data_IF_666662819211
#
_entry.id   IF_666662819211
#
_cell.length_a   1.000
_cell.length_b   1.000
_cell.length_c   1.000
_cell.angle_alpha   90.00
_cell.angle_beta   90.00
_cell.angle_gamma   90.00
#
_symmetry.space_group_name_H-M   'P 1'
#
loop_
_entity.id
_entity.type
_entity.pdbx_description
1 polymer ?
#
# COMPACT_ATOMS: atom_id res chain seq x y z
N UNK A 1 71.53 -48.86 -28.92
CA UNK A 1 70.19 -48.84 -30.27
C UNK A 1 69.34 -48.69 -29.15
N UNK A 2 68.44 -47.90 -28.29
CA UNK A 2 67.37 -47.18 -29.16
C UNK A 2 65.92 -47.79 -29.00
N UNK A 3 64.84 -48.33 -28.55
CA UNK A 3 64.23 -46.41 -28.19
C UNK A 3 63.67 -46.63 -27.04
N UNK A 4 63.08 -45.61 -26.59
CA UNK A 4 62.11 -44.57 -25.65
C UNK A 4 60.89 -45.29 -26.06
N UNK A 5 59.80 -45.88 -24.87
CA UNK A 5 58.79 -45.17 -24.90
C UNK A 5 57.74 -44.63 -23.26
N UNK A 6 57.74 -43.42 -23.35
CA UNK A 6 57.74 -42.67 -21.99
C UNK A 6 55.82 -42.81 -22.29
N UNK A 7 55.17 -43.58 -21.17
CA UNK A 7 53.71 -43.65 -20.96
C UNK A 7 53.17 -42.22 -20.26
N UNK A 8 52.59 -41.30 -20.65
CA UNK A 8 52.07 -39.93 -20.37
C UNK A 8 50.76 -40.52 -19.62
N UNK A 9 50.70 -40.32 -18.40
CA UNK A 9 49.74 -40.11 -17.23
C UNK A 9 48.44 -39.08 -17.86
N UNK A 10 47.32 -39.22 -18.16
CA UNK A 10 46.75 -37.94 -18.60
C UNK A 10 45.44 -37.99 -17.72
N UNK A 11 45.85 -37.13 -16.70
CA UNK A 11 44.55 -37.01 -15.60
C UNK A 11 43.64 -36.01 -16.16
N UNK A 12 42.60 -36.47 -17.11
CA UNK A 12 41.73 -36.10 -16.91
C UNK A 12 40.41 -35.83 -15.93
N UNK A 13 40.60 -34.23 -15.52
CA UNK A 13 39.81 -33.25 -14.99
C UNK A 13 38.97 -33.42 -15.87
N UNK A 14 37.53 -33.93 -15.63
CA UNK A 14 36.27 -33.35 -15.94
C UNK A 14 35.94 -31.92 -15.36
N UNK A 15 35.87 -30.53 -16.27
CA UNK A 15 35.46 -29.93 -15.56
C UNK A 15 34.03 -30.07 -16.09
N UNK A 16 32.94 -30.34 -15.24
CA UNK A 16 31.63 -29.70 -14.97
C UNK A 16 31.45 -28.83 -15.21
N UNK A 17 31.66 -27.93 -16.04
CA UNK A 17 30.80 -26.49 -16.34
C UNK A 17 29.44 -26.59 -15.84
N UNK A 18 29.22 -26.28 -14.45
CA UNK A 18 28.20 -26.48 -14.50
C UNK A 18 27.21 -24.88 -15.19
N UNK A 19 25.90 -25.57 -15.98
CA UNK A 19 24.93 -24.69 -16.92
C UNK A 19 25.02 -23.64 -15.67
N UNK A 20 24.91 -22.15 -16.23
CA UNK A 20 24.22 -21.46 -15.56
C UNK A 20 22.70 -21.31 -14.67
N UNK A 21 22.33 -21.63 -13.65
CA UNK A 21 21.36 -21.78 -13.24
C UNK A 21 20.64 -19.90 -13.66
N UNK A 22 19.57 -20.62 -14.64
CA UNK A 22 18.93 -19.60 -14.94
C UNK A 22 17.87 -18.60 -13.90
N UNK A 23 18.03 -17.64 -14.39
CA UNK A 23 16.91 -16.52 -12.91
C UNK A 23 15.94 -17.19 -13.13
N UNK A 24 15.10 -17.51 -11.85
CA UNK A 24 13.62 -17.44 -11.87
C UNK A 24 13.16 -15.73 -13.10
N UNK A 25 11.95 -16.34 -13.47
CA UNK A 25 11.04 -15.66 -14.30
C UNK A 25 10.43 -14.56 -13.01
N UNK A 26 10.37 -13.50 -13.51
CA UNK A 26 9.50 -12.77 -13.04
C UNK A 26 8.58 -12.53 -11.98
N UNK A 27 7.70 -13.70 -12.75
CA UNK A 27 6.70 -14.11 -11.90
C UNK A 27 7.04 -14.87 -10.74
N UNK A 28 7.61 -15.91 -10.52
CA UNK A 28 8.10 -16.62 -9.69
C UNK A 28 9.20 -15.80 -8.96
N UNK A 29 9.93 -14.62 -9.11
CA UNK A 29 10.68 -13.96 -8.14
C UNK A 29 10.39 -13.60 -7.19
N UNK A 30 10.82 -14.46 -5.86
CA UNK A 30 10.30 -14.12 -4.27
C UNK A 30 11.18 -13.01 -3.78
N UNK A 31 9.74 -12.38 -2.78
CA UNK A 31 10.48 -11.21 -2.45
C UNK A 31 11.63 -11.70 -1.21
N UNK A 32 12.87 -10.54 -1.51
CA UNK A 32 13.58 -11.62 -0.41
C UNK A 32 14.90 -10.28 -0.01
N UNK A 33 15.25 -10.37 1.14
CA UNK A 33 16.71 -9.19 1.40
C UNK A 33 17.47 -9.21 0.72
N UNK A 34 18.12 -8.58 -0.08
CA UNK A 34 18.82 -7.94 -0.93
C UNK A 34 20.28 -8.41 0.17
N UNK A 35 21.64 -8.30 -0.56
CA UNK A 35 22.93 -8.98 -0.17
C UNK A 35 23.42 -8.43 1.26
N UNK A 36 22.89 -6.96 1.44
CA UNK A 36 23.27 -6.21 2.69
C UNK A 36 22.69 -6.66 3.87
N UNK A 37 21.15 -7.57 3.52
CA UNK A 37 20.40 -7.74 4.44
C UNK A 37 19.20 -6.60 5.09
N UNK A 38 19.26 -5.87 3.51
CA UNK A 38 18.05 -4.86 3.64
C UNK A 38 16.67 -5.31 2.45
N UNK A 39 15.55 -5.15 3.34
CA UNK A 39 14.45 -5.05 2.46
C UNK A 39 13.99 -3.63 2.46
N UNK A 40 13.61 -2.88 1.07
CA UNK A 40 13.44 -1.97 1.56
C UNK A 40 12.00 -1.31 0.47
N UNK A 41 11.11 -0.76 0.71
CA UNK A 41 9.49 -0.72 0.14
C UNK A 41 9.39 0.92 0.28
N UNK A 42 9.20 1.22 -1.14
CA UNK A 42 9.20 2.62 -1.30
C UNK A 42 7.01 2.42 -1.28
N UNK A 43 6.76 3.28 -1.27
CA UNK A 43 5.40 3.73 -0.43
C UNK A 43 4.61 4.67 -1.45
N UNK A 44 3.77 5.12 -2.50
CA UNK A 44 3.20 5.53 -3.17
C UNK A 44 1.44 5.21 -2.91
N UNK A 45 0.74 6.42 -2.93
CA UNK A 45 -0.92 6.50 -2.68
C UNK A 45 -0.88 7.59 -3.44
N UNK A 46 -2.61 7.70 -3.34
CA UNK A 46 -3.19 8.87 -3.56
C UNK A 46 -2.85 9.83 -5.03
N UNK A 47 -2.80 9.06 -5.76
CA UNK A 47 -2.23 8.90 -7.01
C UNK A 47 -3.57 9.78 -8.23
N UNK A 48 -4.66 9.26 -7.97
CA UNK A 48 -6.10 9.80 -8.58
C UNK A 48 -5.66 10.10 -10.56
N UNK A 49 -4.97 9.08 -10.61
CA UNK A 49 -5.10 9.31 -12.12
C UNK A 49 -6.07 9.15 -12.74
N UNK A 50 -6.66 9.58 -13.91
CA UNK A 50 -7.86 9.98 -14.81
C UNK A 50 -8.70 11.01 -14.33
N UNK A 51 -8.62 11.75 -13.45
CA UNK A 51 -9.05 12.63 -12.90
C UNK A 51 -9.25 13.66 -13.90
N UNK A 52 -10.59 14.69 -14.24
CA UNK A 52 -10.83 15.32 -14.98
C UNK A 52 -10.05 15.60 -16.46
N UNK A 53 -10.27 13.59 -17.14
CA UNK A 53 -9.40 13.23 -18.22
C UNK A 53 -10.36 13.79 -19.19
N UNK A 54 -11.19 14.66 -19.78
CA UNK A 54 -11.52 15.21 -20.78
C UNK A 54 -11.12 16.79 -21.27
N UNK A 55 -10.25 17.30 -20.25
CA UNK A 55 -9.73 18.31 -20.93
C UNK A 55 -8.16 18.05 -20.49
N UNK A 56 -7.45 19.30 -21.41
CA UNK A 56 -6.02 19.16 -20.97
C UNK A 56 -5.52 19.25 -19.70
N UNK A 57 -6.29 19.71 -18.63
CA UNK A 57 -5.58 19.87 -17.11
C UNK A 57 -5.67 18.15 -16.91
N UNK A 58 -6.37 17.41 -16.83
CA UNK A 58 -5.99 16.09 -15.98
C UNK A 58 -5.38 15.24 -16.23
N UNK A 59 -4.88 14.97 -17.98
CA UNK A 59 -3.61 14.30 -18.19
C UNK A 59 -2.50 15.35 -18.18
N UNK A 60 -2.75 16.55 -17.86
CA UNK A 60 -0.76 17.28 -17.47
C UNK A 60 -1.09 16.80 -16.26
N UNK A 61 -2.06 16.31 -14.95
CA UNK A 61 -1.15 16.03 -13.99
C UNK A 61 -0.70 14.83 -14.16
N UNK A 62 -1.04 13.60 -14.74
CA UNK A 62 -1.02 12.14 -14.34
C UNK A 62 0.59 12.20 -15.37
N UNK A 63 0.88 13.32 -15.76
CA UNK A 63 2.12 13.33 -16.59
C UNK A 63 3.28 13.26 -15.50
N UNK A 64 2.66 14.47 -14.71
CA UNK A 64 3.62 15.29 -13.79
C UNK A 64 3.70 13.96 -12.79
N UNK A 65 2.79 13.45 -12.23
CA UNK A 65 2.68 12.29 -11.41
C UNK A 65 3.65 11.11 -11.79
N UNK A 66 3.62 10.81 -12.93
CA UNK A 66 4.85 9.93 -13.66
C UNK A 66 5.91 10.36 -13.26
N UNK A 67 6.35 11.68 -13.58
CA UNK A 67 7.72 12.06 -12.88
C UNK A 67 7.92 12.28 -11.40
N UNK A 68 7.26 12.23 -10.84
CA UNK A 68 7.14 11.77 -9.13
C UNK A 68 7.23 10.42 -9.23
N UNK A 69 7.07 9.61 -9.52
CA UNK A 69 7.30 8.27 -9.64
C UNK A 69 8.56 7.64 -10.14
N UNK A 70 9.23 8.77 -11.11
CA UNK A 70 10.78 8.44 -11.54
C UNK A 70 11.73 8.96 -10.88
N UNK A 71 11.36 10.55 -10.45
CA UNK A 71 12.13 10.98 -9.63
C UNK A 71 12.29 10.55 -8.31
N UNK A 72 11.86 9.55 -7.56
CA UNK A 72 11.75 9.12 -6.66
C UNK A 72 12.33 7.38 -6.64
N UNK A 73 12.51 6.31 -7.77
CA UNK A 73 12.42 5.48 -7.75
C UNK A 73 13.79 5.62 -8.39
N UNK A 74 14.45 7.18 -8.73
CA UNK A 74 15.74 6.76 -9.56
C UNK A 74 16.70 7.70 -8.60
N UNK A 75 16.17 7.85 -7.84
CA UNK A 75 16.87 7.95 -6.05
C UNK A 75 16.99 6.84 -4.76
N UNK A 76 15.72 5.96 -5.16
CA UNK A 76 15.87 4.60 -4.47
C UNK A 76 15.98 3.31 -4.61
N UNK A 77 16.33 2.58 -4.24
CA UNK A 77 16.68 1.12 -4.50
C UNK A 77 15.55 -0.23 -4.02
N UNK A 78 14.26 0.01 -3.98
CA UNK A 78 13.34 -1.07 -3.13
C UNK A 78 13.82 -1.96 -3.71
N UNK A 79 13.22 -2.83 -2.72
CA UNK A 79 12.73 -4.56 -3.15
C UNK A 79 11.52 -4.64 -3.63
N UNK A 80 10.36 -4.08 -3.15
CA UNK A 80 9.09 -3.95 -3.72
C UNK A 80 8.41 -1.92 -3.59
N UNK A 81 8.02 -1.95 -4.45
CA UNK A 81 6.68 -0.98 -4.65
C UNK A 81 5.40 -0.85 -4.03
N UNK A 82 4.91 -0.40 -3.00
CA UNK A 82 3.90 -0.58 -2.49
C UNK A 82 2.80 0.47 -3.21
N UNK A 83 1.69 0.62 -4.20
CA UNK A 83 0.41 1.17 -4.34
C UNK A 83 -0.44 1.58 -3.19
N UNK A 84 -0.54 2.09 -2.39
CA UNK A 84 -1.27 1.94 -1.11
C UNK A 84 -2.88 2.70 -1.36
N UNK A 85 -3.92 2.63 -2.31
CA UNK A 85 -4.95 2.96 -2.73
C UNK A 85 -4.97 4.43 -3.27
N UNK A 86 -5.97 4.56 -4.01
CA UNK A 86 -7.16 5.80 -4.73
C UNK A 86 -5.66 6.02 -5.62
N UNK A 87 -5.52 4.90 -6.53
CA UNK A 87 -4.74 4.63 -7.80
C UNK A 87 -5.64 5.67 -9.02
N UNK A 88 -6.68 5.32 -9.01
CA UNK A 88 -7.62 6.22 -10.15
C UNK A 88 -8.70 6.99 -9.35
N UNK A 89 -8.98 8.34 -10.23
CA UNK A 89 -10.27 8.56 -9.99
C UNK A 89 -11.90 8.16 -10.07
N UNK A 90 -11.89 7.30 -9.63
CA UNK A 90 -13.26 6.27 -10.59
C UNK A 90 -14.48 7.28 -10.51
N UNK A 91 -14.71 8.25 -9.85
CA UNK A 91 -15.59 9.01 -10.28
C UNK A 91 -15.51 9.89 -11.71
N UNK A 92 -14.19 9.68 -12.59
CA UNK A 92 -14.13 9.75 -13.93
C UNK A 92 -13.69 8.61 -15.09
N UNK A 93 -13.66 7.65 -14.16
CA UNK A 93 -13.49 6.35 -14.97
C UNK A 93 -14.10 5.64 -15.48
N UNK A 94 -13.91 4.65 -16.14
CA UNK A 94 -14.90 3.39 -16.56
C UNK A 94 -14.16 2.05 -17.26
N UNK A 95 -14.61 1.11 -16.88
CA UNK A 95 -14.17 0.07 -16.93
C UNK A 95 -13.88 -0.37 -18.00
N UNK A 96 -14.04 0.18 -19.33
CA UNK A 96 -13.33 0.00 -20.37
C UNK A 96 -12.27 0.28 -21.58
N UNK A 97 -12.48 1.89 -20.10
CA UNK A 97 -11.12 2.76 -20.95
C UNK A 97 -10.07 3.10 -19.44
N UNK A 98 -10.36 2.69 -18.26
CA UNK A 98 -9.47 2.71 -17.15
C UNK A 98 -8.36 2.05 -16.94
N UNK A 99 -8.33 0.50 -17.49
CA UNK A 99 -7.05 0.18 -17.25
C UNK A 99 -5.93 0.64 -17.90
N UNK A 100 -6.45 1.97 -18.79
CA UNK A 100 -5.15 2.87 -19.89
C UNK A 100 -4.17 3.21 -18.08
N UNK A 101 -4.65 3.82 -17.25
CA UNK A 101 -4.18 4.70 -16.10
C UNK A 101 -3.79 3.64 -15.64
N UNK A 102 -3.67 2.47 -15.03
CA UNK A 102 -3.01 1.56 -14.36
C UNK A 102 -1.40 1.57 -15.48
N UNK A 103 -1.38 1.18 -16.89
CA UNK A 103 -0.58 1.27 -17.41
C UNK A 103 0.29 2.03 -17.10
N UNK A 104 -0.57 3.44 -17.24
CA UNK A 104 0.65 4.66 -16.58
C UNK A 104 1.35 4.52 -15.85
N UNK A 105 0.50 4.57 -14.23
CA UNK A 105 1.13 3.84 -12.76
C UNK A 105 2.06 3.13 -12.93
N UNK A 106 1.66 2.01 -13.85
CA UNK A 106 2.55 0.87 -13.43
C UNK A 106 4.28 0.84 -14.49
N UNK A 107 4.26 1.42 -15.26
CA UNK A 107 5.34 1.75 -15.95
C UNK A 107 6.28 2.18 -16.08
N UNK A 108 6.68 3.17 -14.91
CA UNK A 108 8.01 3.28 -14.25
C UNK A 108 8.64 2.11 -13.65
N UNK A 109 7.30 1.30 -13.12
CA UNK A 109 7.68 0.32 -12.14
C UNK A 109 8.25 -0.90 -12.67
N UNK A 110 7.72 -1.56 -13.95
CA UNK A 110 7.59 -2.30 -15.05
C UNK A 110 8.92 -2.10 -16.13
N UNK A 111 9.44 -0.80 -16.29
CA UNK A 111 10.44 -0.12 -17.14
C UNK A 111 11.71 -0.38 -15.95
N UNK A 112 11.52 -0.84 -15.04
CA UNK A 112 12.73 -1.16 -13.95
C UNK A 112 12.99 -2.08 -13.41
N UNK A 113 12.27 -3.34 -13.96
CA UNK A 113 12.23 -4.96 -13.64
C UNK A 113 11.64 -4.64 -11.88
N UNK A 114 10.97 -4.11 -11.35
CA UNK A 114 10.70 -3.82 -9.76
C UNK A 114 9.35 -4.81 -9.65
N UNK A 115 9.49 -5.56 -8.66
CA UNK A 115 8.44 -5.72 -8.06
C UNK A 115 7.20 -5.11 -7.44
N UNK A 116 5.78 -5.19 -7.48
CA UNK A 116 5.00 -4.23 -7.01
C UNK A 116 3.69 -5.06 -6.63
N UNK A 117 2.91 -4.52 -5.45
CA UNK A 117 1.67 -4.66 -5.28
C UNK A 117 0.82 -3.83 -4.47
N UNK A 118 -0.27 -3.75 -4.64
CA UNK A 118 -1.61 -2.63 -4.26
C UNK A 118 -2.73 -3.16 -3.31
N UNK A 119 -3.13 -2.05 -2.47
CA UNK A 119 -4.05 -1.80 -2.14
C UNK A 119 -4.94 -0.96 -2.60
N UNK A 120 -6.58 -1.08 -2.09
CA UNK A 120 -7.28 0.01 -2.95
C UNK A 120 -7.96 0.75 -2.12
N UNK A 121 -8.37 2.41 -2.59
CA UNK A 121 -8.98 3.01 -1.48
C UNK A 121 -10.70 3.74 -1.89
N UNK A 122 -11.17 4.30 -1.58
CA UNK A 122 -12.66 5.05 -1.97
C UNK A 122 -12.31 5.46 -3.58
N UNK A 123 -11.62 5.76 -3.82
CA UNK A 123 -11.43 6.21 -5.19
C UNK A 123 -11.62 5.39 -6.12
N UNK A 124 -10.82 4.23 -5.77
CA UNK A 124 -10.79 3.01 -7.09
C UNK A 124 -11.93 2.10 -6.96
N UNK A 125 -13.12 2.53 -6.58
CA UNK A 125 -14.81 2.19 -6.81
C UNK A 125 -15.44 3.23 -6.87
N UNK A 126 -16.14 2.98 -8.08
CA UNK A 126 -17.52 3.71 -8.65
C UNK A 126 -18.36 3.05 -9.17
N UNK A 127 -19.44 3.90 -9.79
CA UNK A 127 -20.29 3.11 -10.53
C UNK A 127 -19.81 2.65 -11.92
N UNK A 128 -19.48 3.37 -12.34
CA UNK A 128 -18.52 3.00 -13.60
C UNK A 128 -17.67 2.27 -13.58
N UNK A 129 -16.58 2.15 -12.55
CA UNK A 129 -15.38 1.02 -12.56
C UNK A 129 -15.04 0.69 -11.14
N UNK A 130 -14.82 -0.64 -11.17
CA UNK A 130 -14.52 -1.66 -10.50
C UNK A 130 -13.61 -2.01 -9.72
N UNK A 131 -12.64 -2.05 -8.30
CA UNK A 131 -11.66 -2.34 -8.05
C UNK A 131 -11.02 -3.97 -8.33
N UNK A 132 -12.44 -4.96 -8.75
CA UNK A 132 -12.35 -5.79 -9.60
C UNK A 132 -11.08 -5.51 -10.95
N UNK A 133 -11.81 -5.13 -11.80
CA UNK A 133 -11.08 -4.43 -12.88
C UNK A 133 -10.19 -3.84 -12.85
N UNK A 134 -9.67 -3.31 -11.55
CA UNK A 134 -8.47 -2.98 -11.43
C UNK A 134 -7.03 -3.63 -11.53
N UNK A 135 -7.50 -4.65 -10.41
CA UNK A 135 -6.59 -5.91 -9.98
C UNK A 135 -6.54 -6.89 -11.11
N UNK A 136 -7.80 -6.99 -12.23
CA UNK A 136 -7.11 -8.12 -13.45
C UNK A 136 -6.39 -7.37 -14.02
N UNK A 137 -6.53 -5.67 -14.08
CA UNK A 137 -5.29 -5.37 -15.14
C UNK A 137 -4.07 -5.47 -15.03
N UNK A 138 -3.54 -5.20 -13.27
CA UNK A 138 -2.76 -5.41 -12.58
C UNK A 138 -2.21 -6.46 -12.54
N UNK A 139 -2.66 -7.58 -12.37
CA UNK A 139 -2.61 -8.72 -12.47
C UNK A 139 -1.76 -9.38 -14.28
N UNK A 140 -2.37 -8.87 -14.72
CA UNK A 140 -2.14 -8.83 -16.23
C UNK A 140 -0.30 -8.76 -16.23
N UNK A 141 0.26 -8.35 -15.64
CA UNK A 141 1.53 -7.76 -15.30
C UNK A 141 2.54 -8.52 -14.69
N UNK A 142 3.85 -9.80 -14.95
CA UNK A 142 3.92 -10.41 -14.36
C UNK A 142 5.15 -10.44 -12.69
N UNK A 143 5.49 -8.80 -12.71
CA UNK A 143 6.17 -8.34 -11.71
C UNK A 143 4.90 -7.62 -10.98
N UNK A 144 3.78 -8.03 -10.85
CA UNK A 144 2.86 -8.16 -9.88
C UNK A 144 2.86 -8.65 -9.27
N UNK A 145 2.22 -8.14 -7.72
CA UNK A 145 2.12 -9.27 -6.41
C UNK A 145 0.58 -9.20 -5.69
N UNK A 146 -0.21 -8.12 -6.56
CA UNK A 146 -1.28 -7.78 -5.91
C UNK A 146 -2.08 -9.07 -5.84
N UNK A 147 -2.54 -9.70 -4.32
CA UNK A 147 -3.19 -10.90 -4.13
C UNK A 147 -4.68 -10.81 -3.77
N UNK A 148 -5.64 -11.45 -3.69
CA UNK A 148 -7.03 -11.45 -3.51
C UNK A 148 -7.43 -13.31 -2.53
N UNK A 149 -6.83 -13.14 -1.15
CA UNK A 149 -7.03 -14.53 -0.41
C UNK A 149 -8.49 -14.27 0.10
N UNK A 150 -9.46 -13.26 0.15
CA UNK A 150 -10.36 -12.90 1.25
C UNK A 150 -11.78 -12.94 0.28
N UNK A 151 -12.54 -13.99 -0.12
CA UNK A 151 -13.86 -14.30 -0.73
C UNK A 151 -14.85 -13.46 -0.35
N UNK A 152 -15.92 -13.11 -1.34
CA UNK A 152 -16.73 -12.38 -0.71
C UNK A 152 -17.20 -11.09 -1.18
N UNK A 153 -18.24 -10.43 -1.04
CA UNK A 153 -18.61 -9.01 -2.19
C UNK A 153 -18.02 -8.03 -0.57
N UNK A 154 -18.51 -8.53 0.60
CA UNK A 154 -18.23 -7.41 1.75
C UNK A 154 -16.46 -7.37 1.91
N UNK A 155 -15.57 -7.90 1.56
CA UNK A 155 -14.45 -8.29 1.70
C UNK A 155 -13.92 -7.16 1.33
N UNK A 156 -14.11 -6.61 0.10
CA UNK A 156 -13.39 -6.12 -1.06
C UNK A 156 -12.33 -7.18 -1.92
N UNK A 157 -11.20 -6.94 -2.56
CA UNK A 157 -10.89 -7.00 -3.58
C UNK A 157 -9.23 -6.96 -3.16
N UNK A 158 -8.47 -6.82 -2.23
CA UNK A 158 -6.84 -6.51 -1.89
C UNK A 158 -6.85 -6.98 -0.95
N UNK A 159 -7.41 -7.83 -0.63
CA UNK A 159 -7.07 -8.43 1.05
C UNK A 159 -5.77 -9.70 0.68
N UNK A 160 -4.40 -9.53 1.42
CA UNK A 160 -3.46 -10.42 1.25
C UNK A 160 -2.43 -10.26 2.01
N UNK A 161 -1.03 -11.31 1.85
CA UNK A 161 -0.05 -11.14 2.25
C UNK A 161 0.83 -11.68 1.71
N UNK A 162 2.27 -10.78 1.78
CA UNK A 162 3.69 -11.40 0.74
C UNK A 162 4.94 -11.58 1.81
N UNK A 163 4.73 -12.93 1.57
CA UNK A 163 6.36 -13.21 2.90
C UNK A 163 7.45 -12.63 1.82
N UNK A 164 8.30 -12.04 3.15
CA UNK A 164 9.89 -11.84 2.68
C UNK A 164 10.89 -12.87 2.99
N UNK A 165 11.72 -13.47 2.23
CA UNK A 165 12.56 -14.37 2.72
C UNK A 165 13.68 -14.06 2.87
N UNK A 166 15.10 -14.31 3.21
CA UNK A 166 16.40 -14.88 3.67
C UNK A 166 16.07 -15.28 1.77
N UNK A 167 17.29 -14.25 1.25
CA UNK A 167 18.51 -14.67 -0.12
C UNK A 167 18.58 -15.96 -0.19
N UNK A 168 18.69 -16.41 0.69
CA UNK A 168 19.70 -17.65 0.96
C UNK A 168 18.78 -18.86 1.11
N UNK A 169 17.26 -18.81 1.02
CA UNK A 169 16.35 -19.54 1.13
C UNK A 169 16.19 -19.99 -0.33
N UNK A 170 16.27 -20.83 -0.59
CA UNK A 170 16.56 -21.53 -1.57
C UNK A 170 15.42 -22.74 -1.77
N UNK A 171 14.43 -22.75 -0.74
CA UNK A 171 13.69 -24.16 -0.84
C UNK A 171 12.15 -23.63 -0.50
N UNK A 172 11.52 -24.47 -0.98
CA UNK A 172 9.62 -24.16 -0.51
C UNK A 172 9.21 -24.18 0.82
N UNK A 173 10.01 -25.16 1.63
CA UNK A 173 10.00 -24.85 3.26
C UNK A 173 10.61 -23.82 4.25
N UNK A 174 10.93 -23.14 3.63
CA UNK A 174 11.65 -21.98 3.95
C UNK A 174 10.59 -21.09 5.17
N UNK A 175 10.75 -20.65 6.50
CA UNK A 175 10.06 -19.77 7.72
C UNK A 175 10.29 -18.22 6.38
N UNK A 176 9.21 -17.63 6.22
CA UNK A 176 9.75 -15.95 6.00
C UNK A 176 9.96 -15.55 7.04
N UNK A 177 10.75 -14.10 7.23
CA UNK A 177 11.53 -13.50 7.77
C UNK A 177 10.47 -12.08 8.52
N UNK A 178 10.31 -11.70 7.35
CA UNK A 178 9.61 -10.73 7.56
C UNK A 178 7.77 -11.14 6.71
N UNK A 179 6.56 -10.58 7.47
CA UNK A 179 5.23 -10.33 6.13
C UNK A 179 4.86 -8.81 6.19
N UNK A 180 4.27 -8.84 4.87
CA UNK A 180 3.54 -7.98 5.13
C UNK A 180 2.09 -7.96 4.36
N UNK A 181 1.07 -7.53 5.02
CA UNK A 181 0.43 -7.62 5.14
C UNK A 181 -0.66 -6.44 4.49
N UNK A 182 -1.86 -6.63 3.67
CA UNK A 182 -2.51 -5.43 2.66
C UNK A 182 -3.99 -5.84 2.86
N UNK A 183 -4.53 -4.60 3.67
CA UNK A 183 -6.31 -4.60 4.03
C UNK A 183 -6.75 -3.40 2.78
N UNK A 184 -8.02 -4.29 2.34
CA UNK A 184 -9.14 -3.40 1.72
C UNK A 184 -9.60 -2.34 2.35
N UNK A 185 -9.90 -1.43 2.69
CA UNK A 185 -10.99 -0.64 4.01
C UNK A 185 -12.01 -0.24 2.53
N UNK A 186 -12.09 -0.51 1.71
CA UNK A 186 -13.39 -0.42 0.85
C UNK A 186 -13.50 1.21 0.37
N UNK A 187 -15.01 1.92 0.60
CA UNK A 187 -15.70 2.63 0.38
C UNK A 187 -15.48 3.05 -1.22
N UNK A 188 -16.27 4.29 -1.85
CA UNK A 188 -16.77 4.38 -2.91
C UNK A 188 -18.31 4.09 -3.24
N UNK A 189 -18.52 3.50 -4.32
CA UNK A 189 -19.55 2.88 -4.84
C UNK A 189 -19.73 1.40 -5.51
N UNK A 190 -20.87 0.55 -5.19
CA UNK A 190 -20.69 -0.97 -5.40
C UNK A 190 -21.04 -0.56 -7.24
N UNK A 191 -20.43 -1.41 -7.89
CA UNK A 191 -20.56 -1.17 -9.43
C UNK A 191 -21.72 -1.40 -10.18
N UNK A 192 -22.56 -0.29 -10.84
CA UNK A 192 -23.73 -0.37 -11.22
C UNK A 192 -24.75 -1.09 -10.62
N UNK A 193 -24.87 -1.04 -9.00
CA UNK A 193 -25.63 -0.96 -8.40
C UNK A 193 -26.21 0.61 -7.97
N UNK A 194 -27.86 0.39 -7.99
CA UNK A 194 -28.63 1.63 -8.16
C UNK A 194 -30.14 1.04 -6.75
N UNK A 195 -30.04 2.10 -5.56
CA UNK A 195 -31.09 1.99 -5.01
C UNK A 195 -32.31 2.10 -5.81
N UNK A 196 -33.75 1.89 -5.64
CA UNK A 196 -35.02 2.14 -6.10
C UNK A 196 -35.31 3.76 -6.82
N UNK A 197 -34.61 4.27 -5.89
CA UNK A 197 -35.04 5.75 -6.67
C UNK A 197 -33.94 6.89 -7.30
N UNK A 198 -32.64 5.28 -8.00
CA UNK A 198 -32.17 5.69 -8.90
C UNK A 198 -30.64 6.53 -8.15
N UNK A 199 -30.30 6.40 -6.87
CA UNK A 199 -29.29 7.02 -6.42
C UNK A 199 -28.49 5.79 -6.27
N UNK A 200 -26.63 5.72 -6.27
CA UNK A 200 -25.94 4.89 -6.36
C UNK A 200 -25.73 4.52 -4.83
N UNK A 201 -25.19 2.98 -4.67
CA UNK A 201 -24.99 2.03 -3.72
C UNK A 201 -24.02 2.09 -3.24
N UNK A 202 -23.60 3.01 -1.98
CA UNK A 202 -22.40 3.16 -1.54
C UNK A 202 -21.87 2.05 -0.74
N UNK A 203 -20.51 1.87 -1.04
CA UNK A 203 -19.26 0.34 -0.67
C UNK A 203 -19.48 1.42 1.26
N UNK A 204 -19.39 0.46 2.16
CA UNK A 204 -18.87 0.43 3.63
C UNK A 204 -17.16 0.79 3.19
N UNK A 205 -16.88 1.82 4.68
CA UNK A 205 -15.52 2.44 4.31
C UNK A 205 -14.70 1.73 5.45
N UNK A 206 -15.00 1.03 5.75
CA UNK A 206 -13.30 -0.39 6.87
C UNK A 206 -13.27 -1.54 6.24
N UNK A 207 -12.46 -1.68 7.06
CA UNK A 207 -11.65 -2.90 6.99
C UNK A 207 -12.81 -4.31 7.36
N UNK A 208 -13.45 -5.24 6.31
CA UNK A 208 -14.36 -5.69 6.94
C UNK A 208 -14.01 -6.99 8.09
N UNK A 209 -15.18 -7.28 8.86
CA UNK A 209 -15.01 -8.34 9.69
C UNK A 209 -14.58 -9.40 9.12
N UNK A 210 -15.18 -10.24 8.15
CA UNK A 210 -14.23 -11.06 6.98
C UNK A 210 -13.04 -11.00 7.46
N UNK A 211 -12.32 -9.72 6.86
CA UNK A 211 -10.82 -9.79 6.40
C UNK A 211 -10.02 -9.95 7.78
N UNK A 212 -11.21 -8.97 8.80
CA UNK A 212 -10.60 -9.56 10.64
C UNK A 212 -10.13 -11.28 11.07
N UNK A 213 -11.22 -11.80 10.65
CA UNK A 213 -11.04 -13.03 10.70
C UNK A 213 -10.20 -13.64 10.20
N UNK A 214 -9.95 -13.77 8.90
CA UNK A 214 -8.76 -14.34 7.62
C UNK A 214 -7.51 -13.59 8.20
N UNK A 215 -7.34 -12.80 8.73
CA UNK A 215 -5.60 -12.22 9.17
C UNK A 215 -5.47 -12.65 10.35
N UNK A 216 -6.30 -12.93 11.42
CA UNK A 216 -6.12 -13.33 12.67
C UNK A 216 -5.60 -14.67 12.87
N UNK A 217 -7.24 -15.43 12.10
CA UNK A 217 -6.51 -16.86 11.76
C UNK A 217 -5.13 -17.28 10.88
N UNK A 218 -5.27 -16.99 9.53
CA UNK A 218 -3.75 -16.75 8.71
C UNK A 218 -2.35 -16.36 10.00
N UNK A 219 -2.23 -15.54 10.70
CA UNK A 219 -1.06 -14.77 11.64
C UNK A 219 -0.92 -16.34 12.58
N UNK A 220 -2.13 -16.47 12.74
CA UNK A 220 -2.04 -17.47 14.20
C UNK A 220 -1.72 -19.14 13.89
N UNK A 221 -2.17 -19.34 12.45
CA UNK A 221 -1.74 -20.06 11.64
C UNK A 221 -0.11 -20.40 11.19
N UNK A 222 -0.10 -19.95 10.50
CA UNK A 222 1.87 -18.87 10.03
C UNK A 222 2.50 -19.07 10.84
N UNK A 223 2.21 -18.47 12.68
CA UNK A 223 2.94 -18.24 13.34
C UNK A 223 2.77 -20.09 14.14
N UNK A 224 2.32 -20.71 14.42
CA UNK A 224 2.04 -22.29 14.87
C UNK A 224 2.73 -22.96 13.34
N UNK A 225 2.73 -23.14 12.09
CA UNK A 225 3.70 -23.64 11.01
C UNK A 225 5.24 -23.16 11.80
N UNK A 226 5.55 -21.95 11.47
CA UNK A 226 6.62 -21.97 11.14
C UNK A 226 7.57 -21.53 12.99
N UNK A 227 6.56 -22.22 13.91
CA UNK A 227 6.91 -22.55 15.68
C UNK A 227 7.81 -20.63 15.91
N UNK A 228 7.45 -19.25 15.48
CA UNK A 228 7.61 -18.50 16.18
C UNK A 228 6.98 -17.33 15.96
N UNK A 229 6.77 -16.06 16.35
CA UNK A 229 6.21 -15.27 15.49
C UNK A 229 7.47 -14.17 14.38
N UNK A 230 6.64 -13.95 13.42
CA UNK A 230 7.18 -13.61 12.23
C UNK A 230 6.67 -11.92 12.06
N UNK A 231 7.85 -11.23 12.36
CA UNK A 231 7.61 -9.38 12.39
C UNK A 231 6.76 -9.27 10.86
N UNK A 232 6.15 -7.91 11.00
CA UNK A 232 5.01 -7.67 10.00
C UNK A 232 4.94 -6.11 9.88
N UNK A 233 4.54 -5.69 8.74
CA UNK A 233 4.13 -4.40 8.37
C UNK A 233 2.49 -4.62 7.94
N UNK A 234 1.34 -3.56 7.88
CA UNK A 234 0.66 -3.47 7.54
C UNK A 234 0.50 -2.24 6.65
N UNK A 235 -0.76 -2.17 5.54
CA UNK A 235 -0.86 -1.35 4.39
C UNK A 235 -2.41 -1.51 4.59
N UNK A 236 -3.02 -0.09 4.50
CA UNK A 236 -4.53 0.17 4.60
C UNK A 236 -4.44 1.57 3.92
N UNK A 237 -5.69 1.52 3.30
CA UNK A 237 -5.68 2.97 2.40
C UNK A 237 -6.30 4.11 3.31
N UNK A 238 -7.41 3.99 4.02
CA UNK A 238 -8.32 4.85 4.76
C UNK A 238 -7.42 4.43 6.05
N UNK A 239 -7.66 5.48 7.00
CA UNK A 239 -6.75 5.28 8.20
C UNK A 239 -7.73 4.78 9.27
N UNK A 240 -7.46 3.93 10.14
CA UNK A 240 -8.63 3.52 11.13
C UNK A 240 -8.87 4.43 12.46
N UNK A 241 -10.11 4.76 12.64
CA UNK A 241 -10.34 5.65 13.47
C UNK A 241 -8.99 6.25 14.99
N UNK A 242 -8.39 5.68 15.39
CA UNK A 242 -7.33 5.85 16.39
C UNK A 242 -6.35 6.79 15.59
N UNK A 243 -6.45 6.76 14.32
CA UNK A 243 -5.43 7.99 13.55
C UNK A 243 -5.87 9.12 14.07
N UNK A 244 -7.36 9.85 13.54
CA UNK A 244 -8.16 10.94 14.03
C UNK A 244 -8.15 11.09 15.89
N UNK A 245 -8.17 10.39 16.74
CA UNK A 245 -8.33 9.97 17.67
C UNK A 245 -6.93 10.58 18.67
N UNK A 246 -6.06 10.19 17.74
CA UNK A 246 -5.00 10.54 17.87
C UNK A 246 -4.47 11.94 17.41
N UNK A 247 -4.79 12.43 16.69
CA UNK A 247 -4.80 14.08 16.03
C UNK A 247 -5.45 15.04 16.82
N UNK A 248 -6.65 14.56 17.26
CA UNK A 248 -7.82 15.11 17.96
C UNK A 248 -7.27 15.35 19.44
N UNK A 249 -6.75 14.57 20.29
CA UNK A 249 -6.34 14.68 21.63
C UNK A 249 -6.17 15.90 22.55
N UNK A 250 -5.26 16.49 22.05
CA UNK A 250 -5.04 17.90 22.48
C UNK A 250 -5.05 18.81 21.11
N UNK A 251 -6.28 18.83 20.51
CA UNK A 251 -6.01 19.59 19.18
C UNK A 251 -5.23 19.73 17.82
N UNK A 252 -4.75 20.52 17.57
CA UNK A 252 -3.69 20.49 16.26
C UNK A 252 -2.28 20.45 17.13
N UNK A 253 -2.06 20.76 18.43
CA UNK A 253 -1.14 20.47 19.34
C UNK A 253 -0.74 18.70 19.75
N UNK A 254 -1.65 17.66 19.06
CA UNK A 254 -1.35 16.27 19.50
C UNK A 254 -0.41 15.29 18.99
N UNK A 255 0.24 16.01 17.59
CA UNK A 255 1.09 15.75 16.49
C UNK A 255 2.53 17.01 16.98
N UNK A 256 3.38 16.59 17.73
CA UNK A 256 4.47 17.36 18.19
C UNK A 256 5.75 16.93 17.23
N UNK A 257 5.53 18.11 15.82
CA UNK A 257 6.37 17.74 14.94
C UNK A 257 8.02 17.72 14.88
N UNK A 258 8.23 17.95 16.56
CA UNK A 258 9.63 17.63 16.18
C UNK A 258 9.85 16.31 17.16
N UNK A 259 9.04 15.39 17.52
CA UNK A 259 8.68 14.01 17.74
C UNK A 259 8.06 12.99 17.05
N UNK A 260 7.07 13.76 16.27
CA UNK A 260 6.19 13.14 15.03
C UNK A 260 6.43 13.99 13.65
N UNK A 261 7.81 13.65 13.41
CA UNK A 261 8.13 14.70 12.11
C UNK A 261 7.26 14.40 10.94
N UNK A 262 6.44 15.00 10.22
CA UNK A 262 5.49 14.99 9.43
C UNK A 262 4.51 16.26 9.50
N UNK A 263 3.82 16.67 8.22
CA UNK A 263 3.03 17.18 7.66
C UNK A 263 1.68 16.67 8.76
N UNK A 264 0.78 17.92 9.54
CA UNK A 264 -0.39 17.47 10.25
C UNK A 264 -1.40 18.70 9.63
N UNK A 265 -1.40 18.42 8.56
CA UNK A 265 -2.67 19.77 8.02
C UNK A 265 -3.68 19.43 7.61
N UNK A 266 -4.29 18.54 7.26
CA UNK A 266 -5.11 17.31 7.22
C UNK A 266 -6.14 17.50 8.32
N UNK A 267 -6.46 18.79 8.74
CA UNK A 267 -7.48 18.56 10.48
C UNK A 267 -9.12 19.13 10.05
N UNK A 268 -9.45 18.01 10.64
CA UNK A 268 -9.79 16.86 11.24
C UNK A 268 -9.35 15.48 10.20
N UNK A 269 -8.37 14.71 9.88
CA UNK A 269 -8.11 13.66 8.70
C UNK A 269 -10.01 12.82 8.79
N UNK A 270 -10.20 12.00 7.90
CA UNK A 270 -11.05 11.13 8.07
C UNK A 270 -10.67 10.09 7.75
N UNK A 271 -11.14 9.23 9.27
CA UNK A 271 -11.10 7.61 9.37
C UNK A 271 -12.19 6.82 8.61
N UNK A 272 -11.52 5.37 8.83
CA UNK A 272 -12.58 4.57 8.70
C UNK A 272 -13.75 4.73 9.09
N UNK A 273 -15.27 4.57 8.81
CA UNK A 273 -16.68 4.59 9.64
C UNK A 273 -16.74 5.84 9.55
N UNK A 274 -16.36 7.18 9.15
CA UNK A 274 -16.46 8.45 8.99
C UNK A 274 -18.11 8.40 8.19
N UNK A 275 -19.46 8.87 9.30
CA UNK A 275 -20.40 9.16 8.94
C UNK A 275 -21.59 8.48 9.32
N UNK A 276 -21.02 7.20 9.65
CA UNK A 276 -21.76 5.65 9.90
C UNK A 276 -22.48 5.88 11.50
N UNK A 277 -23.40 5.39 11.86
CA UNK A 277 -23.97 5.67 13.33
C UNK A 277 -23.39 3.68 13.35
N UNK A 278 -23.77 3.59 14.91
CA UNK A 278 -23.10 2.06 15.76
C UNK A 278 -24.22 0.66 15.08
N UNK A 279 -25.67 1.42 14.57
CA UNK A 279 -26.70 0.44 14.15
C UNK A 279 -26.22 0.22 13.03
N UNK A 280 -25.44 0.68 11.93
CA UNK A 280 -24.72 0.56 10.71
C UNK A 280 -25.68 1.38 9.29
N UNK A 281 -26.47 2.70 10.32
CA UNK A 281 -26.90 3.39 9.23
C UNK A 281 -25.79 4.81 8.76
N UNK A 282 -25.99 5.10 7.30
CA UNK A 282 -25.60 6.25 7.40
C UNK A 282 -26.16 7.36 6.35
N UNK A 283 -26.62 8.03 7.39
CA UNK A 283 -27.56 9.03 7.17
C UNK A 283 -26.91 10.39 7.57
N UNK A 284 -25.59 10.64 7.91
CA UNK A 284 -25.09 11.83 8.38
C UNK A 284 -25.19 12.11 10.08
N UNK A 285 -26.63 11.60 10.67
CA UNK A 285 -27.01 12.03 11.91
C UNK A 285 -25.77 11.38 12.74
N UNK A 286 -24.37 10.63 12.72
CA UNK A 286 -23.70 9.88 13.75
C UNK A 286 -22.16 11.02 12.55
N UNK A 287 -20.86 10.94 14.00
CA UNK A 287 -19.73 11.49 12.79
C UNK A 287 -18.99 9.81 12.86
N UNK A 288 -19.04 8.82 13.70
CA UNK A 288 -18.58 7.67 13.51
C UNK A 288 -19.03 6.88 14.53
N UNK A 289 -18.99 5.59 13.98
CA UNK A 289 -20.00 4.20 14.32
C UNK A 289 -19.26 2.89 14.99
N UNK A 290 -18.17 3.32 14.85
CA UNK A 290 -17.63 1.99 15.61
C UNK A 290 -17.05 0.78 14.57
N UNK A 291 -17.19 0.61 13.35
CA UNK A 291 -17.13 -0.43 12.88
C UNK A 291 -15.77 -1.46 12.25
N UNK A 292 -14.87 -0.21 12.45
CA UNK A 292 -13.72 -0.91 12.41
C UNK A 292 -12.53 -0.63 13.78
N UNK A 293 -13.48 -1.06 14.96
CA UNK A 293 -13.05 -1.12 16.44
C UNK A 293 -12.53 -2.79 16.04
N UNK A 294 -13.29 -3.77 15.50
CA UNK A 294 -12.49 -5.43 15.38
C UNK A 294 -10.92 -4.98 14.88
N UNK A 295 -11.08 -4.33 13.45
CA UNK A 295 -9.74 -4.01 12.80
C UNK A 295 -8.66 -3.41 13.92
N UNK A 296 -9.00 -2.58 14.38
CA UNK A 296 -8.10 -1.84 15.67
C UNK A 296 -7.38 -2.84 16.24
N UNK A 297 -8.59 -3.46 16.87
CA UNK A 297 -8.09 -4.56 17.67
C UNK A 297 -7.37 -5.19 17.40
N UNK A 298 -7.21 -6.18 16.21
CA UNK A 298 -6.67 -7.22 15.26
C UNK A 298 -5.10 -6.50 15.25
N UNK A 299 -5.05 -5.07 14.51
CA UNK A 299 -3.58 -4.74 14.45
C UNK A 299 -2.63 -4.21 15.94
N UNK A 300 -3.39 -3.87 17.21
CA UNK A 300 -3.53 -3.69 18.28
C UNK A 300 -2.83 -4.97 18.60
N UNK A 301 -3.43 -5.94 19.04
CA UNK A 301 -3.13 -7.41 19.40
C UNK A 301 -2.30 -8.69 18.58
N UNK A 302 -1.76 -7.89 17.54
CA UNK A 302 -0.97 -9.03 16.77
C UNK A 302 0.63 -8.99 17.12
N UNK A 303 0.82 -9.51 17.63
CA UNK A 303 2.48 -10.16 18.19
C UNK A 303 3.25 -9.80 16.71
N UNK A 304 4.32 -8.63 17.25
CA UNK A 304 5.28 -8.39 15.88
C UNK A 304 5.01 -7.58 14.68
N UNK A 305 3.49 -7.03 15.10
CA UNK A 305 3.33 -5.94 14.03
C UNK A 305 4.01 -4.46 14.28
N UNK A 306 4.97 -4.04 13.32
CA UNK A 306 6.09 -2.79 13.63
C UNK A 306 5.17 -2.11 13.31
N UNK A 307 4.54 -1.49 12.23
CA UNK A 307 3.79 -0.49 11.96
C UNK A 307 2.52 -0.50 10.64
N UNK A 308 1.68 0.04 10.85
CA UNK A 308 0.60 0.15 10.09
C UNK A 308 0.79 1.52 8.68
N UNK A 309 0.44 1.59 7.69
CA UNK A 309 0.72 2.46 7.10
C UNK A 309 -0.45 2.73 6.03
N UNK A 310 -0.87 4.30 6.05
CA UNK A 310 -2.15 4.73 5.84
C UNK A 310 -1.60 5.63 4.45
N UNK A 311 -2.56 6.19 3.78
CA UNK A 311 -2.46 7.48 2.82
C UNK A 311 -3.75 8.20 2.80
N UNK A 312 -4.53 8.20 2.28
CA UNK A 312 -5.72 8.87 2.20
C UNK A 312 -6.18 10.39 2.42
N UNK A 313 -5.65 10.64 3.74
CA UNK A 313 -5.66 12.09 4.33
C UNK A 313 -4.17 13.19 3.58
N UNK A 314 -4.66 13.48 2.62
CA UNK A 314 -3.33 13.88 1.34
C UNK A 314 -2.31 14.85 2.31
N UNK A 315 -2.53 15.55 3.37
CA UNK A 315 -1.68 16.37 4.31
C UNK A 315 -1.53 15.95 5.14
N UNK A 316 -1.40 14.72 5.86
CA UNK A 316 -0.82 14.29 6.30
C UNK A 316 0.31 13.17 6.68
N UNK A 317 1.26 13.71 7.46
CA UNK A 317 2.89 12.48 6.32
C UNK A 317 2.93 11.93 7.58
N UNK A 318 2.97 12.42 9.23
CA UNK A 318 3.57 11.90 10.34
C UNK A 318 3.17 10.10 10.67
N UNK A 319 4.32 9.71 11.53
CA UNK A 319 4.01 8.32 12.54
C UNK A 319 3.80 8.88 13.93
N UNK A 320 2.99 7.74 14.58
CA UNK A 320 2.98 7.74 15.81
C UNK A 320 2.86 6.59 16.65
N UNK A 321 3.35 6.46 17.77
CA UNK A 321 3.56 5.42 18.91
C UNK A 321 1.91 5.04 19.49
N UNK A 322 1.56 4.15 18.98
CA UNK A 322 0.07 4.23 19.70
C UNK A 322 0.50 2.70 21.00
N UNK A 323 0.72 3.36 21.99
CA UNK A 323 1.24 2.38 23.35
C UNK A 323 0.29 2.14 24.21
N UNK A 324 -1.24 3.15 24.35
CA UNK A 324 -2.01 3.31 25.33
C UNK A 324 -3.27 3.32 24.46
N UNK A 325 -4.34 3.38 25.70
CA UNK A 325 -5.57 3.91 25.19
C UNK A 325 -5.49 5.68 25.36
N UNK A 326 -5.94 6.02 23.42
CA UNK A 326 -6.59 7.41 23.33
C UNK A 326 -7.95 7.57 23.50
N UNK A 327 -8.11 8.84 23.98
CA UNK A 327 -9.41 9.41 24.36
C UNK A 327 -10.30 8.99 22.86
N UNK A 328 -11.70 8.32 23.58
CA UNK A 328 -12.60 8.60 22.80
C UNK A 328 -12.51 7.22 21.69
N UNK A 329 -11.65 6.28 22.20
CA UNK A 329 -11.40 5.12 21.52
C UNK A 329 -11.42 3.84 22.55
N UNK A 330 -11.48 2.47 22.15
CA UNK A 330 -11.96 1.58 23.44
C UNK A 330 -10.86 0.45 22.51
N UNK A 331 -9.96 0.59 22.10
CA UNK A 331 -8.86 -0.68 22.26
C UNK A 331 -7.24 0.24 22.74
N UNK A 332 -6.55 -0.44 23.57
CA UNK A 332 -5.53 0.08 23.57
C UNK A 332 -4.16 -0.94 22.98
N UNK A 333 -3.34 0.49 22.81
CA UNK A 333 -2.34 0.60 21.89
C UNK A 333 -1.27 -0.52 22.48
N UNK A 334 -0.81 -1.19 21.56
CA UNK A 334 0.53 -2.42 22.32
C UNK A 334 1.81 -1.98 21.88
N UNK A 335 1.92 -0.40 21.20
CA UNK A 335 3.28 -0.04 20.61
C UNK A 335 3.55 -0.10 19.39
N UNK A 336 2.42 -0.84 18.48
CA UNK A 336 2.54 -0.32 16.68
C UNK A 336 2.37 0.70 16.56
N UNK A 337 3.64 1.42 15.81
CA UNK A 337 3.61 2.44 15.02
C UNK A 337 2.29 3.00 13.72
N UNK A 338 1.81 3.87 14.07
CA UNK A 338 0.46 4.40 12.95
C UNK A 338 1.45 5.46 11.80
N UNK A 339 1.18 5.25 10.66
CA UNK A 339 1.73 6.01 10.40
C UNK A 339 0.80 6.55 8.75
N UNK A 340 1.14 7.77 8.43
CA UNK A 340 0.95 8.44 7.48
C UNK A 340 2.07 8.26 5.79
N UNK A 341 1.55 7.85 4.40
CA UNK A 341 3.09 7.80 4.00
C UNK A 341 3.35 9.36 3.54
N UNK A 342 3.31 9.49 1.98
CA UNK A 342 3.23 10.76 1.17
C UNK A 342 2.41 10.91 0.15
N UNK A 343 1.13 11.73 -0.18
CA UNK A 343 0.62 11.85 -1.52
C UNK A 343 1.58 12.38 -2.38
N UNK A 344 1.32 10.96 -3.14
CA UNK A 344 1.78 11.29 -4.50
C UNK A 344 1.73 11.56 -5.70
N UNK A 345 0.21 11.40 -6.30
CA UNK A 345 -0.43 12.36 -7.46
C UNK A 345 -0.09 13.81 -7.18
N UNK A 346 -0.20 14.10 -8.57
CA UNK A 346 -0.78 15.57 -9.05
C UNK A 346 -2.15 15.73 -8.87
N UNK A 347 -3.13 14.46 -9.32
CA UNK A 347 -4.56 14.44 -8.90
C UNK A 347 -4.74 14.51 -7.55
N UNK A 348 -6.21 14.18 -7.34
CA UNK A 348 -6.43 14.55 -6.09
C UNK A 348 -6.47 15.66 -5.48
N UNK A 349 -7.08 16.16 -4.00
CA UNK A 349 -6.79 17.21 -3.60
C UNK A 349 -5.41 17.91 -2.82
N UNK A 350 -5.49 19.23 -2.57
CA UNK A 350 -4.34 20.10 -2.06
C UNK A 350 -2.91 19.93 -3.30
N UNK A 351 -2.05 20.44 -2.03
CA UNK A 351 -0.84 20.69 -3.08
C UNK A 351 0.48 20.79 -2.14
N UNK A 352 0.29 19.78 -1.09
CA UNK A 352 1.38 19.18 -0.30
C UNK A 352 2.75 18.75 -1.59
N UNK A 353 4.14 19.43 -1.18
CA UNK A 353 5.44 18.46 -2.25
C UNK A 353 4.99 17.23 -2.15
N UNK A 354 4.94 16.45 -3.41
CA UNK A 354 4.64 15.43 -3.84
C UNK A 354 6.10 14.34 -3.64
N UNK A 355 5.92 13.46 -3.28
CA UNK A 355 7.00 12.55 -2.99
C UNK A 355 6.39 10.74 -2.09
N UNK A 356 7.26 9.68 -1.83
CA UNK A 356 7.11 8.71 -1.30
C UNK A 356 7.38 8.05 0.15
N UNK A 357 6.73 7.79 0.96
CA UNK A 357 7.31 7.11 1.51
C UNK A 357 8.52 5.61 1.07
N UNK A 358 9.46 5.87 2.44
CA UNK A 358 10.56 4.67 2.43
C UNK A 358 10.15 3.69 3.27
N UNK A 359 10.19 2.61 3.72
CA UNK A 359 10.49 1.66 4.53
C UNK A 359 11.78 1.05 4.63
N UNK A 360 12.28 0.59 5.82
CA UNK A 360 14.21 -0.07 5.08
C UNK A 360 14.22 -0.94 6.33
N UNK A 361 13.53 -2.39 6.33
CA UNK A 361 13.87 -3.70 7.16
C UNK A 361 15.61 -3.90 7.25
N UNK A 362 16.32 -4.38 8.21
CA UNK A 362 17.57 -4.65 8.14
C UNK A 362 17.83 -6.08 8.98
N UNK A 363 17.62 -6.97 8.44
CA UNK A 363 17.71 -8.72 8.78
C UNK A 363 18.41 -9.04 10.29
N UNK A 364 19.37 -8.39 10.04
CA UNK A 364 20.04 -8.48 11.58
C UNK A 364 19.49 -7.48 12.50
N UNK A 365 18.61 -6.13 12.51
CA UNK A 365 18.07 -5.79 13.53
C UNK A 365 16.31 -6.67 13.81
N UNK A 366 15.80 -7.23 12.28
CA UNK A 366 14.69 -7.89 12.93
C UNK A 366 15.46 -9.09 13.99
N UNK A 367 16.12 -9.48 14.26
CA UNK A 367 16.70 -10.78 14.79
C UNK A 367 16.86 -10.67 16.32
N UNK A 368 17.16 -9.27 16.25
CA UNK A 368 17.58 -8.50 17.62
C UNK A 368 16.26 -8.83 19.22
N UNK A 369 15.37 -8.88 18.35
CA UNK A 369 13.87 -9.21 18.69
C UNK A 369 13.44 -7.09 19.04
N UNK A 370 14.24 -6.34 18.18
CA UNK A 370 13.62 -5.38 18.10
C UNK A 370 12.61 -5.13 17.13
N UNK A 371 12.55 -5.32 16.43
CA UNK A 371 11.52 -5.47 15.02
C UNK A 371 11.70 -3.64 14.48
N UNK A 372 13.11 -3.38 14.17
CA UNK A 372 13.26 -2.28 13.86
C UNK A 372 13.16 -2.10 12.44
N UNK A 373 12.45 -0.72 12.48
CA UNK A 373 12.06 -0.22 11.07
C UNK A 373 12.60 1.21 11.12
N UNK A 374 13.48 1.62 9.81
CA UNK A 374 13.71 2.75 9.35
C UNK A 374 12.73 3.39 8.45
N UNK A 375 12.16 4.62 8.53
CA UNK A 375 11.53 5.36 7.47
C UNK A 375 11.35 6.54 7.49
N UNK A 376 11.65 7.22 5.94
CA UNK A 376 11.86 8.34 5.59
C UNK A 376 10.53 8.94 4.26
N UNK A 377 11.01 10.35 4.31
CA UNK A 377 9.96 10.66 2.68
C UNK A 377 11.08 11.31 1.72
N UNK A 378 10.65 10.24 0.73
CA UNK A 378 11.49 10.76 -0.51
C UNK A 378 10.85 11.82 -0.97
N UNK A 379 10.73 13.15 -1.32
CA UNK A 379 10.12 14.27 -1.56
C UNK A 379 10.49 14.04 -3.45
N UNK A 380 9.81 14.48 -4.47
CA UNK A 380 10.17 14.72 -5.99
C UNK A 380 11.08 15.37 -6.26
N UNK A 381 11.21 16.30 -5.33
CA UNK A 381 12.82 17.37 -5.59
C UNK A 381 14.03 16.51 -5.02
N UNK A 382 13.74 15.20 -4.52
CA UNK A 382 14.81 14.47 -3.81
C UNK A 382 15.35 14.85 -2.60
N UNK A 383 14.75 15.85 -1.98
CA UNK A 383 15.39 15.91 -0.51
C UNK A 383 14.71 14.37 -0.15
N UNK A 384 15.47 14.59 1.89
CA UNK A 384 14.50 13.53 2.56
C UNK A 384 14.05 14.35 3.88
N UNK A 385 13.15 13.63 4.00
CA UNK A 385 12.62 14.47 4.86
C UNK A 385 11.80 13.07 6.18
N UNK A 386 11.51 13.20 7.56
CA UNK A 386 10.99 12.84 8.57
C UNK A 386 11.35 11.88 8.39
N UNK A 387 12.25 11.30 8.93
CA UNK A 387 13.19 10.22 9.10
C UNK A 387 13.41 9.59 10.36
N UNK A 388 12.98 8.28 10.77
CA UNK A 388 12.69 8.02 12.02
C UNK A 388 13.15 6.80 12.23
N UNK A 389 13.53 6.30 13.18
CA UNK A 389 13.50 4.65 13.51
C UNK A 389 12.38 4.19 14.66
N UNK A 390 11.80 3.20 13.78
CA UNK A 390 10.55 2.45 14.61
C UNK A 390 10.96 1.17 15.59
N UNK A 391 10.39 1.32 16.58
CA UNK A 391 10.72 0.23 17.94
C UNK A 391 12.14 0.75 18.15
N UNK A 392 12.74 1.90 17.51
CA UNK A 392 14.15 2.08 18.26
C UNK A 392 14.26 3.48 19.22
N UNK A 393 13.85 4.42 18.62
CA UNK A 393 14.92 6.00 18.89
C UNK A 393 13.42 6.53 18.65
N UNK A 394 12.34 6.35 17.75
CA UNK A 394 11.05 6.90 17.82
C UNK A 394 10.27 7.24 18.84
N UNK A 395 9.93 8.54 19.14
CA UNK A 395 9.15 8.91 20.30
C UNK A 395 9.80 9.33 21.62
N UNK A 396 11.70 8.89 21.71
CA UNK A 396 12.38 9.68 22.56
C UNK A 396 14.11 10.44 21.64
N UNK A 397 13.59 10.49 20.59
CA UNK A 397 14.57 11.46 19.97
C UNK A 397 13.87 13.06 19.40
N UNK A 398 14.48 14.01 19.26
CA UNK A 398 13.79 15.24 18.63
C UNK A 398 14.33 14.94 17.29
N UNK A 399 13.84 15.32 16.21
CA UNK A 399 13.34 15.71 14.86
C UNK A 399 13.30 16.86 14.17
N UNK A 400 13.99 16.95 13.30
CA UNK A 400 13.36 18.55 12.72
C UNK A 400 12.16 18.40 11.76
N UNK A 401 11.58 19.13 12.04
CA UNK A 401 10.11 19.87 11.06
C UNK A 401 10.24 19.16 9.85
N UNK A 402 9.42 18.47 9.64
CA UNK A 402 9.04 18.49 7.85
C UNK A 402 8.48 19.63 7.28
N UNK A 403 9.22 20.44 6.60
CA UNK A 403 8.66 21.59 6.09
C UNK A 403 7.30 21.54 5.50
N UNK A 404 6.08 22.22 5.16
CA UNK A 404 4.97 21.91 4.69
C UNK A 404 4.66 23.03 3.03
N UNK A 405 6.48 22.33 2.74
CA UNK A 405 6.32 22.92 1.10
C UNK A 405 4.86 22.18 0.22
N UNK A 406 4.98 23.00 -0.55
CA UNK A 406 3.97 23.26 -1.52
C UNK A 406 4.45 22.69 -3.01
N UNK A 407 4.38 21.89 -3.63
CA UNK A 407 4.21 22.26 -5.41
C UNK A 407 2.65 21.82 -6.19
N UNK A 408 3.02 22.65 -7.57
CA UNK A 408 2.33 22.93 -7.92
C UNK A 408 2.53 22.11 -9.63
N UNK A 409 1.65 22.26 -10.64
CA UNK A 409 2.00 21.81 -12.21
C UNK A 409 1.92 22.72 -12.61
N UNK A 410 3.34 23.34 -13.29
CA UNK A 410 3.97 24.43 -13.72
C UNK A 410 3.12 24.98 -14.93
N UNK A 411 2.30 24.05 -15.73
CA UNK A 411 1.79 24.14 -16.94
C UNK A 411 0.10 23.94 -16.59
N UNK A 412 -0.07 23.65 -15.48
CA UNK A 412 -1.72 23.76 -15.41
C UNK A 412 -2.47 25.03 -14.48
N UNK A 413 -3.47 25.43 -16.04
CA UNK A 413 -4.24 27.15 -15.52
C UNK A 413 -5.54 26.52 -14.37
N UNK A 414 -5.35 26.48 -13.25
CA UNK A 414 -6.36 26.15 -12.41
C UNK A 414 -7.57 26.85 -12.12
N UNK A 415 -7.87 27.93 -13.14
CA UNK A 415 -8.91 28.78 -13.61
C UNK A 415 -10.06 28.14 -14.27
N UNK A 416 -9.40 26.78 -15.11
CA UNK A 416 -10.03 26.79 -16.37
C UNK A 416 -10.58 25.60 -15.90
N UNK A 417 -12.43 25.57 -15.12
CA UNK A 417 -12.42 24.33 -15.05
C UNK A 417 -13.62 23.68 -16.05
N UNK A 418 -13.64 22.89 -16.42
CA UNK A 418 -14.60 22.51 -17.54
C UNK A 418 -15.56 21.27 -17.20
N UNK A 419 -17.10 21.43 -17.25
CA UNK A 419 -17.96 20.55 -16.70
C UNK A 419 -17.13 19.20 -17.33
N UNK A 420 -17.81 17.92 -16.52
CA UNK A 420 -17.60 16.54 -17.44
C UNK A 420 -18.50 16.99 -18.38
N UNK A 421 -18.01 16.13 -19.75
CA UNK A 421 -19.07 16.06 -20.58
C UNK A 421 -20.70 15.43 -20.14
N UNK A 422 -21.83 15.64 -20.70
CA UNK A 422 -22.83 14.82 -19.72
C UNK A 422 -22.92 13.86 -20.90
N UNK A 423 -23.14 12.65 -20.39
CA UNK A 423 -22.74 11.42 -20.45
C UNK A 423 -24.19 11.19 -21.88
N UNK A 424 -23.98 11.40 -22.85
CA UNK A 424 -24.79 10.64 -23.77
C UNK A 424 -25.03 9.33 -23.88
N UNK A 425 -26.27 9.01 -23.78
CA UNK A 425 -27.34 7.33 -23.13
C UNK A 425 -25.83 6.75 -24.32
N UNK A 426 -25.59 5.67 -23.79
CA UNK A 426 -24.86 4.53 -23.94
C UNK A 426 -24.36 3.36 -22.90
N UNK A 427 -25.58 2.91 -21.89
CA UNK A 427 -24.88 1.82 -21.37
C UNK A 427 -25.20 0.68 -22.36
N UNK A 428 -24.85 0.29 -22.78
CA UNK A 428 -24.59 -1.19 -23.05
C UNK A 428 -24.61 -1.85 -21.55
N UNK A 429 -24.91 -3.04 -21.11
CA UNK A 429 -24.46 -3.72 -20.00
C UNK A 429 -22.97 -3.90 -20.02
N UNK A 430 -22.40 -3.33 -19.02
CA UNK A 430 -20.82 -3.87 -18.95
C UNK A 430 -20.67 -4.86 -18.36
N UNK A 431 -20.29 -5.96 -18.44
CA UNK A 431 -19.92 -7.36 -17.56
C UNK A 431 -19.13 -7.10 -17.07
N UNK A 432 -18.61 -7.30 -15.48
CA UNK A 432 -18.06 -6.97 -14.54
C UNK A 432 -16.95 -8.08 -14.80
N UNK A 433 -15.37 -8.21 -14.84
CA UNK A 433 -15.12 -9.55 -14.33
C UNK A 433 -15.97 -9.81 -13.46
N UNK A 434 -16.21 -11.42 -13.25
CA UNK A 434 -16.82 -12.22 -12.11
C UNK A 434 -16.39 -11.54 -10.79
N UNK A 435 -17.28 -11.51 -10.27
CA UNK A 435 -16.94 -11.61 -8.40
C UNK A 435 -16.94 -12.89 -8.30
N UNK A 436 -16.45 -14.09 -8.75
CA UNK A 436 -17.50 -15.06 -8.31
C UNK A 436 -17.39 -15.72 -7.02
N UNK A 437 -17.94 -16.85 -6.68
CA UNK A 437 -17.43 -17.69 -5.39
C UNK A 437 -16.50 -18.22 -6.11
N UNK A 438 -14.89 -17.76 -5.71
CA UNK A 438 -13.58 -18.21 -6.13
C UNK A 438 -13.45 -19.11 -4.58
N UNK A 439 -13.38 -20.40 -4.84
CA UNK A 439 -12.50 -21.18 -3.79
C UNK A 439 -10.87 -20.53 -3.56
N UNK A 440 -9.97 -20.36 -2.19
CA UNK A 440 -9.10 -19.94 -2.13
C UNK A 440 -8.05 -21.31 -2.20
N UNK A 441 -8.41 -21.63 -3.39
CA UNK A 441 -7.16 -22.94 -3.70
C UNK A 441 -6.25 -22.37 -4.34
N UNK A 442 -5.04 -21.50 -4.38
CA UNK A 442 -3.89 -21.13 -4.66
C UNK A 442 -2.99 -20.43 -3.48
N UNK A 443 -1.70 -21.39 -3.62
CA UNK A 443 -0.62 -21.27 -2.59
C UNK A 443 0.06 -20.45 -4.01
N UNK A 444 0.65 -19.25 -2.92
CA UNK A 444 1.45 -18.02 -3.82
C UNK A 444 2.57 -18.93 -4.94
#
# INVERSE_FOLDING_TARGET
MELMHFALLSILLALAAGAPVEAPSMAERRLTFDRRGNFQISVFEDLHFGENAWDSWGPQQDINSVKVLNNVLDKETPQLVVLNGDLITGENAFVHNGSVYIDQIVKPIVDRGLLWASTYGNHDSDFNISAASIWARENSYPNCRTGRMVPGRNAGVSNYYLPVYSRRCCKPECAPELLLWFFDSRGGFYFQETHTNGSRVGQPGWVDQSVVDWFQKTNTELTAQFGHVIPSLGFVHIPPYVFQAIQKEHGRSSIDPYTNPGINDDYLLAPQAQGWCPDGTNDGSCAYGGQDVPFMRAIASTPGMIGLFSGHDHGDTWCYKWDRLVPDTTVTGNGVNLCFGQHSGYGGYGNWVRGARQIRINRAQLKKNNSIAETWIRLETGSIVGSVMLNSTFNQDKYPPTQNDKTYCPTCNYTVVTPHPRASHANKLLQEPSHGDWEADGEL
#
